data_IF_668600037277
#
_entry.id   IF_668600037277
#
_cell.length_a   1.000
_cell.length_b   1.000
_cell.length_c   1.000
_cell.angle_alpha   90.00
_cell.angle_beta   90.00
_cell.angle_gamma   90.00
#
_symmetry.space_group_name_H-M   'P 1'
#
loop_
_entity.id
_entity.type
_entity.pdbx_description
1 polymer ?
#
# COMPACT_ATOMS: atom_id res chain seq x y z
N UNK A 1 -44.78 11.55 21.09
CA UNK A 1 -44.14 12.51 19.49
C UNK A 1 -42.83 12.66 19.45
N UNK A 2 -42.28 12.26 18.12
CA UNK A 2 -41.18 11.96 17.68
C UNK A 2 -40.83 12.06 15.94
N UNK A 3 -39.59 12.69 15.50
CA UNK A 3 -39.40 13.36 13.78
C UNK A 3 -38.14 13.52 13.64
N UNK A 4 -37.58 13.03 12.59
CA UNK A 4 -36.33 13.07 12.15
C UNK A 4 -35.92 13.93 11.06
N UNK A 5 -34.85 14.72 10.76
CA UNK A 5 -34.71 15.57 9.88
C UNK A 5 -32.99 15.07 9.13
N UNK A 6 -33.34 14.28 8.22
CA UNK A 6 -31.97 14.04 7.27
C UNK A 6 -31.15 15.27 6.79
N UNK A 7 -30.25 15.66 6.76
CA UNK A 7 -29.58 16.57 6.44
C UNK A 7 -28.06 16.29 6.51
N UNK A 8 -27.42 16.38 5.30
CA UNK A 8 -25.54 16.17 5.40
C UNK A 8 -25.40 14.59 4.39
N UNK A 9 -24.90 15.18 3.67
CA UNK A 9 -24.09 13.64 2.60
C UNK A 9 -23.47 12.43 3.38
N UNK A 10 -22.83 13.52 4.71
CA UNK A 10 -21.54 12.85 5.82
C UNK A 10 -22.53 12.36 6.42
N UNK A 11 -23.76 12.71 7.08
CA UNK A 11 -24.22 12.31 8.17
C UNK A 11 -25.83 11.83 8.25
N UNK A 12 -26.61 10.76 8.92
CA UNK A 12 -28.11 10.83 8.83
C UNK A 12 -28.31 10.82 10.61
N UNK A 13 -29.62 11.96 10.54
CA UNK A 13 -29.94 12.37 11.70
C UNK A 13 -31.64 12.31 11.80
N UNK A 14 -31.78 11.86 13.01
CA UNK A 14 -33.33 11.95 13.33
C UNK A 14 -33.65 12.45 15.00
N UNK A 15 -34.34 13.66 14.88
CA UNK A 15 -34.91 14.35 16.01
C UNK A 15 -36.01 13.44 16.40
N UNK A 16 -36.28 14.01 17.69
CA UNK A 16 -38.06 13.49 18.03
C UNK A 16 -37.96 14.37 19.61
N UNK A 17 -39.29 15.22 19.07
CA UNK A 17 -40.03 16.01 20.75
C UNK A 17 -40.78 15.58 20.71
N UNK A 18 -41.06 14.89 21.97
CA UNK A 18 -41.82 13.71 22.88
C UNK A 18 -42.58 14.58 23.75
N UNK A 19 -43.76 14.94 23.91
CA UNK A 19 -44.47 16.12 24.81
C UNK A 19 -45.44 15.40 25.65
N UNK A 20 -45.98 15.19 26.61
CA UNK A 20 -47.10 14.71 27.66
C UNK A 20 -47.65 16.49 28.13
N UNK A 21 -48.68 16.07 28.39
CA UNK A 21 -49.25 16.97 29.01
C UNK A 21 -49.43 17.58 30.64
N UNK A 22 -48.94 17.97 31.10
CA UNK A 22 -48.86 18.20 32.64
C UNK A 22 -49.70 19.11 33.55
N UNK A 23 -50.12 19.97 32.66
CA UNK A 23 -51.29 20.09 33.35
C UNK A 23 -52.15 21.33 31.95
N UNK A 24 -53.17 22.02 32.33
CA UNK A 24 -53.74 23.13 31.93
C UNK A 24 -52.83 23.75 31.38
N UNK A 25 -52.72 23.92 29.83
CA UNK A 25 -51.95 24.67 28.73
C UNK A 25 -50.39 24.54 29.13
N UNK A 26 -50.24 23.45 30.06
CA UNK A 26 -48.79 23.05 30.27
C UNK A 26 -48.50 21.47 29.64
N UNK A 27 -47.03 21.61 29.30
CA UNK A 27 -46.47 20.37 29.14
C UNK A 27 -45.34 19.96 29.35
N UNK A 28 -44.54 18.68 29.74
CA UNK A 28 -42.81 18.28 29.80
C UNK A 28 -42.90 17.15 28.55
N UNK A 29 -41.98 16.99 28.25
CA UNK A 29 -41.39 16.26 27.52
C UNK A 29 -39.76 16.08 27.41
N UNK A 30 -39.52 15.44 26.26
CA UNK A 30 -37.82 15.45 25.66
C UNK A 30 -37.85 15.37 24.65
N UNK A 31 -36.81 16.08 23.97
CA UNK A 31 -35.92 16.24 22.67
C UNK A 31 -34.94 15.22 22.80
N UNK A 32 -35.61 14.00 21.57
CA UNK A 32 -34.33 13.14 21.28
C UNK A 32 -33.75 13.38 20.12
N UNK A 33 -32.84 13.25 20.14
CA UNK A 33 -31.49 13.41 19.01
C UNK A 33 -30.93 12.31 18.63
N UNK A 34 -30.88 11.40 17.23
CA UNK A 34 -29.92 10.34 17.14
C UNK A 34 -29.18 11.09 15.36
N UNK A 35 -28.14 10.82 15.92
CA UNK A 35 -27.43 10.68 15.17
C UNK A 35 -26.28 9.52 14.41
N UNK A 36 -26.31 8.99 13.06
CA UNK A 36 -25.18 7.91 12.98
C UNK A 36 -24.48 9.02 11.21
N UNK A 37 -23.31 8.41 12.07
CA UNK A 37 -22.16 9.22 10.73
C UNK A 37 -21.43 7.98 10.53
N UNK A 38 -20.58 8.11 9.30
CA UNK A 38 -20.35 7.16 8.50
C UNK A 38 -19.86 5.94 8.60
N UNK A 39 -19.14 5.71 9.88
CA UNK A 39 -18.66 4.91 10.51
C UNK A 39 -19.35 4.29 11.44
N UNK A 40 -20.91 4.29 11.04
CA UNK A 40 -21.94 3.56 11.55
C UNK A 40 -21.99 4.02 13.28
N UNK A 41 -21.40 5.00 13.57
CA UNK A 41 -21.43 5.45 15.08
C UNK A 41 -23.07 5.74 15.15
N UNK A 42 -23.50 5.45 16.05
CA UNK A 42 -24.77 5.59 16.44
C UNK A 42 -24.72 7.08 17.98
N UNK A 43 -24.61 8.24 18.10
CA UNK A 43 -24.62 9.10 18.86
C UNK A 43 -26.18 9.40 18.97
N UNK A 44 -26.44 9.06 20.39
CA UNK A 44 -28.00 9.48 21.22
C UNK A 44 -27.97 10.98 22.26
N UNK A 45 -28.86 11.34 21.85
CA UNK A 45 -29.16 12.96 23.09
C UNK A 45 -30.11 13.13 23.63
N UNK A 46 -31.24 13.12 24.53
CA UNK A 46 -31.99 13.54 24.93
C UNK A 46 -32.02 14.87 25.94
N UNK A 47 -32.86 15.64 25.63
CA UNK A 47 -32.98 17.22 26.09
C UNK A 47 -33.88 16.89 27.04
N UNK A 48 -34.13 17.48 27.74
CA UNK A 48 -35.35 17.73 28.59
C UNK A 48 -36.54 18.96 27.80
N UNK A 49 -37.68 18.78 27.62
CA UNK A 49 -38.54 20.13 27.37
C UNK A 49 -39.12 20.64 28.38
N UNK A 50 -39.91 21.57 28.88
CA UNK A 50 -41.12 22.14 29.18
C UNK A 50 -41.37 23.20 28.49
N UNK A 51 -42.82 23.60 28.94
CA UNK A 51 -43.50 24.50 27.84
C UNK A 51 -44.64 24.54 28.23
N UNK A 52 -45.60 26.02 27.75
CA UNK A 52 -46.90 26.18 28.49
C UNK A 52 -47.32 26.35 26.68
N UNK A 53 -48.68 26.29 26.05
CA UNK A 53 -49.33 26.30 25.28
C UNK A 53 -50.75 27.28 25.16
N UNK A 54 -50.96 27.68 23.93
CA UNK A 54 -52.62 28.54 23.78
C UNK A 54 -53.64 28.82 23.36
N UNK A 55 -53.61 27.34 22.83
CA UNK A 55 -54.35 27.15 21.67
C UNK A 55 -53.14 26.53 20.66
N UNK A 56 -52.99 27.46 19.59
CA UNK A 56 -52.51 27.43 18.22
C UNK A 56 -50.90 27.49 18.10
N UNK A 57 -50.16 28.06 19.25
CA UNK A 57 -48.82 28.71 19.38
C UNK A 57 -48.22 28.02 20.96
N UNK A 58 -46.82 27.62 21.38
CA UNK A 58 -46.84 27.48 22.19
C UNK A 58 -45.48 27.61 22.31
N UNK A 59 -44.82 28.42 24.03
CA UNK A 59 -43.47 28.21 24.23
C UNK A 59 -42.28 27.01 24.33
N UNK A 60 -41.48 26.33 23.76
CA UNK A 60 -40.34 25.03 24.48
C UNK A 60 -39.46 25.99 24.51
N UNK A 61 -39.57 25.22 26.08
CA UNK A 61 -38.04 25.34 26.93
C UNK A 61 -37.25 23.86 26.93
N UNK A 62 -36.20 24.11 25.89
CA UNK A 62 -35.50 23.17 25.94
C UNK A 62 -34.51 23.47 27.11
N UNK A 63 -34.08 22.59 27.91
CA UNK A 63 -33.11 22.52 29.18
C UNK A 63 -31.23 22.41 28.48
N UNK A 64 -30.48 23.22 29.37
CA UNK A 64 -28.82 23.14 28.61
C UNK A 64 -28.14 23.06 30.09
N UNK A 65 -27.17 22.22 29.66
CA UNK A 65 -26.04 22.57 30.99
C UNK A 65 -25.99 23.44 31.56
N UNK A 66 -26.41 24.54 31.17
CA UNK A 66 -26.73 26.22 31.35
C UNK A 66 -27.51 27.00 31.08
N UNK A 67 -28.76 26.88 32.03
CA UNK A 67 -30.06 27.69 31.51
C UNK A 67 -31.38 26.54 30.95
N UNK A 68 -32.01 27.81 30.16
CA UNK A 68 -32.68 26.89 29.12
C UNK A 68 -32.69 28.00 28.04
N UNK A 69 -33.02 27.64 26.81
CA UNK A 69 -33.53 28.27 25.57
C UNK A 69 -34.81 27.93 25.07
N UNK A 70 -35.80 29.03 24.90
CA UNK A 70 -36.59 29.48 24.77
C UNK A 70 -36.84 29.28 23.09
N UNK A 71 -37.55 28.68 22.39
CA UNK A 71 -38.47 28.48 20.97
C UNK A 71 -39.85 28.83 20.95
N UNK A 72 -40.24 29.27 20.06
CA UNK A 72 -41.66 29.79 20.26
C UNK A 72 -41.94 28.67 18.38
N UNK A 73 -43.49 28.65 18.81
CA UNK A 73 -44.11 27.64 17.95
C UNK A 73 -44.87 27.60 17.59
N UNK A 74 -46.03 26.99 16.61
CA UNK A 74 -46.76 26.83 16.20
C UNK A 74 -47.25 25.34 16.01
N UNK A 75 -48.37 25.26 16.42
CA UNK A 75 -49.55 24.19 16.93
C UNK A 75 -50.19 24.05 15.74
N UNK A 76 -50.62 23.07 14.63
CA UNK A 76 -51.72 22.61 14.27
C UNK A 76 -51.48 21.00 14.43
N UNK A 77 -53.16 20.68 13.78
CA UNK A 77 -53.56 19.03 14.27
C UNK A 77 -52.95 17.89 13.88
N UNK A 78 -51.56 18.22 13.00
CA UNK A 78 -50.37 17.50 12.77
C UNK A 78 -48.92 17.84 12.59
N UNK A 79 -48.77 18.56 12.78
CA UNK A 79 -47.50 19.36 12.89
C UNK A 79 -47.36 20.43 14.17
N UNK A 80 -45.91 20.22 14.40
CA UNK A 80 -45.16 21.42 15.23
C UNK A 80 -44.34 22.14 14.38
N UNK A 81 -44.31 23.24 14.18
CA UNK A 81 -43.07 23.94 13.93
C UNK A 81 -42.50 25.08 14.92
N UNK A 82 -41.16 24.64 15.02
CA UNK A 82 -40.40 25.45 16.14
C UNK A 82 -39.87 26.79 15.66
N UNK A 83 -39.42 27.42 15.34
CA UNK A 83 -39.00 29.08 15.50
C UNK A 83 -38.21 29.53 16.40
N UNK A 84 -36.77 29.90 15.59
CA UNK A 84 -35.73 30.20 16.78
C UNK A 84 -34.30 31.34 15.79
N UNK A 85 -33.64 32.01 16.15
CA UNK A 85 -32.88 33.00 16.09
C UNK A 85 -31.46 31.85 16.23
N UNK A 86 -30.50 31.50 14.98
CA UNK A 86 -29.53 31.12 15.45
C UNK A 86 -28.39 32.10 14.28
N UNK A 87 -27.70 32.74 14.86
CA UNK A 87 -26.45 33.09 14.11
C UNK A 87 -27.43 34.46 13.46
N UNK A 88 -28.00 35.01 13.83
CA UNK A 88 -28.58 36.09 13.35
C UNK A 88 -30.01 35.94 12.27
N UNK A 89 -29.71 34.78 11.80
CA UNK A 89 -31.14 33.87 10.99
C UNK A 89 -32.13 33.38 11.72
N UNK A 90 -33.44 33.52 10.80
CA UNK A 90 -34.45 32.88 11.23
C UNK A 90 -34.43 31.47 11.29
N UNK A 91 -34.18 30.33 12.19
CA UNK A 91 -34.28 28.97 11.50
C UNK A 91 -35.95 28.47 12.08
N UNK A 92 -36.06 27.42 11.07
CA UNK A 92 -37.66 26.61 10.99
C UNK A 92 -37.21 25.42 11.52
N UNK A 93 -37.95 24.28 12.14
CA UNK A 93 -38.03 23.05 12.05
C UNK A 93 -39.50 22.54 12.57
N UNK A 94 -40.08 21.62 11.41
CA UNK A 94 -41.24 20.92 11.49
C UNK A 94 -41.33 19.54 12.01
N UNK A 95 -41.77 19.44 13.39
CA UNK A 95 -42.22 18.23 13.92
C UNK A 95 -43.60 17.80 13.54
N UNK A 96 -43.81 16.88 12.04
CA UNK A 96 -44.69 16.41 11.75
C UNK A 96 -45.48 14.84 12.71
N UNK A 97 -46.16 15.05 13.09
CA UNK A 97 -47.14 14.47 14.12
C UNK A 97 -46.59 12.70 13.67
N UNK A 98 -46.06 11.72 14.31
CA UNK A 98 -46.24 10.01 14.08
C UNK A 98 -46.53 9.48 15.40
N UNK A 99 -46.94 8.21 14.85
CA UNK A 99 -47.32 7.04 15.88
C UNK A 99 -45.67 6.82 16.92
N UNK A 100 -45.27 5.61 17.37
CA UNK A 100 -44.22 5.57 17.99
C UNK A 100 -43.83 3.96 17.05
N UNK A 101 -44.72 3.27 16.46
CA UNK A 101 -44.64 2.35 15.71
C UNK A 101 -43.62 3.23 14.25
N UNK A 102 -44.45 4.02 13.62
CA UNK A 102 -43.50 5.02 12.76
C UNK A 102 -42.28 5.65 13.16
N UNK A 103 -42.12 5.92 14.81
CA UNK A 103 -40.76 6.39 15.08
C UNK A 103 -40.04 5.12 15.00
N UNK A 104 -40.41 4.09 15.38
CA UNK A 104 -39.73 2.65 15.36
C UNK A 104 -38.83 2.68 14.13
N UNK A 105 -39.74 2.62 12.53
CA UNK A 105 -39.78 2.08 11.88
C UNK A 105 -38.33 3.34 11.05
N UNK A 106 -38.43 4.46 11.11
CA UNK A 106 -37.97 5.59 10.79
C UNK A 106 -36.12 5.66 11.71
N UNK A 107 -36.12 4.73 12.63
CA UNK A 107 -34.94 4.52 13.68
C UNK A 107 -34.07 3.34 12.78
N UNK A 108 -35.14 2.41 12.13
CA UNK A 108 -34.39 0.96 11.56
C UNK A 108 -33.89 1.78 10.43
N UNK A 109 -34.99 2.29 9.67
CA UNK A 109 -34.29 2.77 8.23
C UNK A 109 -32.80 3.61 8.19
N UNK A 110 -32.72 4.31 9.52
CA UNK A 110 -31.47 4.95 9.97
C UNK A 110 -30.54 4.01 10.13
N UNK A 111 -30.58 2.86 10.95
CA UNK A 111 -29.84 1.82 10.87
C UNK A 111 -29.60 0.99 9.63
N UNK A 112 -30.64 0.74 8.44
CA UNK A 112 -29.96 0.47 7.50
C UNK A 112 -28.90 1.07 6.25
N UNK A 113 -29.41 2.34 6.50
CA UNK A 113 -28.71 3.46 5.66
C UNK A 113 -27.15 3.44 6.52
N UNK A 114 -27.07 3.27 7.34
CA UNK A 114 -26.18 3.33 8.58
C UNK A 114 -25.09 2.51 7.38
N UNK A 115 -25.37 1.44 8.07
CA UNK A 115 -25.17 0.09 7.36
C UNK A 115 -24.62 0.13 5.90
N UNK A 116 -25.28 0.86 5.07
CA UNK A 116 -25.20 0.56 3.12
C UNK A 116 -24.09 1.81 3.09
N UNK A 117 -23.68 2.60 4.08
CA UNK A 117 -22.76 3.52 4.43
C UNK A 117 -21.34 2.85 4.54
N UNK A 118 -21.42 2.37 5.49
CA UNK A 118 -19.89 1.92 6.22
C UNK A 118 -19.63 0.30 4.57
N UNK A 119 -20.28 0.04 4.37
CA UNK A 119 -20.52 -1.35 3.08
C UNK A 119 -19.74 -0.37 2.07
N UNK A 120 -20.08 1.11 1.48
CA UNK A 120 -19.74 1.49 0.65
C UNK A 120 -18.01 2.28 0.80
N UNK A 121 -17.55 2.53 2.28
CA UNK A 121 -16.55 3.09 2.57
C UNK A 121 -15.38 2.25 2.63
N UNK A 122 -15.79 0.89 2.93
CA UNK A 122 -15.23 -0.47 3.13
C UNK A 122 -14.59 -1.03 1.73
N UNK A 123 -15.99 -0.43 1.11
CA UNK A 123 -15.45 -1.23 -0.96
C UNK A 123 -14.46 -0.04 -1.36
N UNK A 124 -14.60 1.25 -1.33
CA UNK A 124 -13.96 2.12 -1.64
C UNK A 124 -12.22 2.28 -0.78
N UNK A 125 -12.13 2.07 0.28
CA UNK A 125 -10.96 1.41 0.91
C UNK A 125 -10.19 0.34 0.71
N UNK A 126 -10.78 -0.97 0.01
CA UNK A 126 -10.75 -1.77 -0.74
C UNK A 126 -9.80 -1.71 -2.25
N UNK A 127 -11.29 -0.58 -2.66
CA UNK A 127 -10.69 -0.15 -4.52
C UNK A 127 -9.52 0.42 -3.94
N UNK A 128 -9.22 1.61 -3.30
CA UNK A 128 -7.83 2.15 -3.28
C UNK A 128 -6.60 1.72 -3.19
N UNK A 129 -6.94 0.53 -2.26
CA UNK A 129 -5.86 -0.26 -1.71
C UNK A 129 -5.46 -1.06 -3.22
N UNK A 130 -6.61 -2.06 -3.83
CA UNK A 130 -6.05 -2.86 -4.97
C UNK A 130 -5.56 -1.78 -5.88
N UNK A 131 -5.94 -0.42 -6.20
CA UNK A 131 -5.28 0.38 -7.04
C UNK A 131 -3.66 0.78 -6.88
N UNK A 132 -3.55 0.78 -5.32
CA UNK A 132 -2.28 1.13 -5.07
C UNK A 132 -1.19 0.26 -5.27
N UNK A 133 -1.28 -1.22 -5.05
CA UNK A 133 -1.09 -2.94 -4.80
C UNK A 133 -0.42 -2.81 -6.71
N UNK A 134 -2.24 -1.98 -7.46
CA UNK A 134 -1.93 -2.47 -9.38
C UNK A 134 -0.84 -1.24 -9.43
N UNK A 135 -0.53 -0.39 -9.14
CA UNK A 135 -0.05 0.69 -10.09
C UNK A 135 1.74 0.17 -9.18
N UNK A 136 1.92 -0.31 -8.25
CA UNK A 136 3.19 -0.93 -7.58
C UNK A 136 3.57 -1.76 -8.71
N UNK A 137 2.46 -2.71 -8.96
CA UNK A 137 3.01 -3.78 -10.06
C UNK A 137 3.56 -2.83 -11.50
N UNK A 138 2.71 -2.29 -11.92
CA UNK A 138 2.90 -1.93 -13.03
C UNK A 138 3.99 -0.60 -13.31
N UNK A 139 4.23 0.11 -11.78
CA UNK A 139 5.42 0.61 -11.91
C UNK A 139 7.11 -0.71 -11.38
N UNK A 140 6.36 -1.76 -10.97
CA UNK A 140 7.57 -2.95 -11.14
C UNK A 140 8.00 -3.59 -12.29
N UNK A 141 7.01 -3.77 -13.01
CA UNK A 141 7.66 -4.19 -14.39
C UNK A 141 7.63 -3.23 -15.57
N UNK A 142 7.43 -2.26 -15.65
CA UNK A 142 7.95 -1.49 -16.43
C UNK A 142 9.57 -1.21 -16.03
N UNK A 143 9.62 -0.72 -14.65
CA UNK A 143 11.74 -0.51 -14.36
C UNK A 143 12.31 -2.17 -14.63
N UNK A 144 11.64 -3.00 -14.77
CA UNK A 144 12.19 -4.78 -15.17
C UNK A 144 11.92 -4.13 -16.76
N UNK A 145 11.48 -3.75 -17.21
CA UNK A 145 11.54 -3.82 -18.56
C UNK A 145 12.30 -2.66 -19.75
N UNK A 146 12.50 -1.56 -18.83
CA UNK A 146 13.23 -0.87 -18.69
C UNK A 146 15.27 -1.15 -18.80
N UNK A 147 15.01 -1.39 -17.27
CA UNK A 147 16.24 -2.39 -16.97
C UNK A 147 16.93 -3.35 -18.04
N UNK A 148 15.99 -4.65 -18.48
CA UNK A 148 16.58 -5.45 -19.50
C UNK A 148 16.36 -5.22 -20.99
N UNK A 149 16.12 -3.83 -21.54
CA UNK A 149 16.43 -3.20 -22.71
C UNK A 149 18.67 -2.74 -22.70
N UNK A 150 19.12 -2.96 -20.95
CA UNK A 150 20.46 -2.61 -21.21
C UNK A 150 21.10 -3.75 -20.91
N UNK A 151 20.82 -4.96 -20.20
CA UNK A 151 21.48 -6.30 -19.86
C UNK A 151 22.16 -6.64 -21.34
N UNK A 152 23.16 -6.90 -21.21
CA UNK A 152 24.34 -7.50 -22.17
C UNK A 152 25.79 -8.35 -21.55
N UNK A 153 25.63 -9.19 -22.54
CA UNK A 153 27.10 -10.16 -22.02
C UNK A 153 28.19 -9.61 -22.27
N UNK A 154 28.53 -8.04 -23.14
CA UNK A 154 29.39 -7.51 -23.30
C UNK A 154 30.65 -7.11 -21.82
N UNK A 155 30.20 -6.90 -20.97
CA UNK A 155 30.75 -6.30 -19.69
C UNK A 155 31.03 -7.29 -19.13
N UNK A 156 30.35 -8.46 -18.93
CA UNK A 156 31.19 -10.13 -18.42
C UNK A 156 31.88 -10.37 -19.08
N UNK A 157 31.94 -10.34 -20.25
CA UNK A 157 32.96 -10.74 -20.96
C UNK A 157 34.34 -10.53 -21.33
N UNK A 158 34.28 -8.84 -21.55
CA UNK A 158 35.36 -7.81 -21.05
C UNK A 158 36.10 -8.54 -19.75
N UNK A 159 35.30 -8.42 -18.69
CA UNK A 159 35.72 -8.41 -17.37
C UNK A 159 36.59 -10.25 -17.37
N UNK A 160 35.79 -11.22 -17.89
CA UNK A 160 36.03 -11.97 -18.45
C UNK A 160 37.52 -12.51 -19.21
N UNK A 161 37.55 -12.03 -20.14
CA UNK A 161 38.83 -11.76 -20.30
C UNK A 161 39.95 -11.23 -20.24
N UNK A 162 39.87 -9.80 -19.16
CA UNK A 162 40.83 -9.20 -18.19
C UNK A 162 41.46 -9.84 -17.12
N UNK A 163 40.26 -10.75 -16.54
CA UNK A 163 41.00 -11.73 -15.28
C UNK A 163 41.49 -12.89 -15.83
N UNK A 164 41.05 -13.38 -16.45
CA UNK A 164 42.11 -14.77 -17.34
C UNK A 164 43.59 -14.12 -17.52
N UNK A 165 43.28 -12.75 -18.51
CA UNK A 165 45.02 -12.21 -18.93
C UNK A 165 45.45 -11.82 -17.58
N UNK A 166 45.21 -10.94 -17.04
CA UNK A 166 45.64 -11.09 -15.70
C UNK A 166 46.36 -12.16 -14.87
N UNK A 167 45.57 -13.36 -14.97
CA UNK A 167 45.96 -14.93 -14.01
C UNK A 167 47.22 -14.77 -14.72
N UNK A 168 47.16 -15.07 -16.43
CA UNK A 168 47.95 -15.43 -17.33
C UNK A 168 49.46 -15.04 -17.51
N UNK A 169 48.90 -13.47 -17.04
CA UNK A 169 50.44 -12.55 -17.04
C UNK A 169 51.41 -12.42 -15.51
N UNK A 170 50.77 -12.95 -14.83
CA UNK A 170 50.93 -13.54 -13.28
C UNK A 170 51.78 -14.76 -13.16
N UNK A 171 51.20 -15.50 -13.76
CA UNK A 171 51.67 -17.32 -14.05
C UNK A 171 52.86 -17.44 -14.85
N UNK A 172 53.01 -16.18 -15.58
CA UNK A 172 54.50 -16.18 -16.50
C UNK A 172 55.33 -15.30 -15.54
N UNK A 173 55.19 -14.19 -14.91
CA UNK A 173 56.00 -13.69 -14.37
C UNK A 173 56.71 -13.98 -13.76
N UNK A 174 55.25 -15.37 -12.50
CA UNK A 174 56.02 -16.00 -11.56
C UNK A 174 57.20 -17.11 -12.04
N UNK A 175 56.93 -17.37 -12.99
CA UNK A 175 58.20 -18.62 -13.96
C UNK A 175 58.73 -17.75 -13.89
N UNK A 176 59.19 -16.59 -14.42
CA UNK A 176 60.26 -15.79 -14.94
C UNK A 176 61.15 -15.49 -13.88
N UNK A 177 60.40 -15.11 -12.55
CA UNK A 177 61.16 -14.62 -11.20
C UNK A 177 61.53 -16.08 -10.84
N UNK A 178 61.08 -17.04 -10.58
CA UNK A 178 61.65 -18.78 -10.47
C UNK A 178 62.69 -18.92 -11.12
N UNK A 179 62.92 -18.39 -12.54
CA UNK A 179 64.15 -18.65 -13.10
C UNK A 179 65.43 -18.15 -12.96
N UNK A 180 65.08 -16.65 -12.25
CA UNK A 180 66.03 -16.17 -11.85
C UNK A 180 66.70 -16.19 -10.58
N UNK A 181 66.19 -17.06 -9.53
CA UNK A 181 66.62 -17.69 -8.02
C UNK A 181 66.78 -17.01 -7.15
N UNK A 182 65.91 -15.82 -7.44
CA UNK A 182 66.81 -14.81 -6.18
C UNK A 182 65.06 -14.41 -5.36
N UNK A 183 63.93 -14.88 -5.43
CA UNK A 183 63.10 -14.48 -5.11
C UNK A 183 62.61 -14.72 -3.19
N UNK A 184 61.41 -14.08 -2.71
CA UNK A 184 60.71 -14.23 -1.97
C UNK A 184 59.14 -14.18 -1.98
N UNK A 185 58.61 -15.62 -1.71
CA UNK A 185 57.04 -15.35 -2.06
C UNK A 185 56.34 -16.00 -0.64
N UNK A 186 55.23 -15.35 -0.63
CA UNK A 186 54.36 -16.01 0.32
C UNK A 186 52.99 -15.86 -0.51
N UNK A 187 52.54 -17.13 0.19
CA UNK A 187 51.52 -18.12 0.02
C UNK A 187 50.58 -18.48 0.52
N UNK A 188 49.00 -17.99 0.30
CA UNK A 188 47.92 -17.89 1.08
C UNK A 188 46.43 -18.88 0.41
N UNK A 189 45.99 -18.94 1.10
CA UNK A 189 44.86 -19.91 0.33
C UNK A 189 44.32 -19.29 -0.79
N UNK A 190 43.79 -17.98 -0.66
CA UNK A 190 43.26 -17.11 -1.74
C UNK A 190 44.49 -16.40 -2.48
N UNK A 191 45.43 -15.93 -2.15
CA UNK A 191 46.61 -15.16 -2.65
C UNK A 191 47.66 -15.63 -2.68
N UNK A 192 48.84 -14.95 -3.47
CA UNK A 192 50.43 -15.28 -3.81
C UNK A 192 50.67 -13.77 -4.20
N UNK A 193 51.86 -13.79 -3.54
CA UNK A 193 52.52 -12.75 -3.44
C UNK A 193 53.92 -12.82 -3.67
N UNK A 194 54.91 -12.85 -5.14
CA UNK A 194 56.15 -13.20 -4.78
C UNK A 194 56.71 -11.70 -5.15
N UNK A 195 57.86 -11.80 -4.37
CA UNK A 195 58.69 -10.33 -4.94
C UNK A 195 59.83 -10.84 -4.91
N UNK A 196 60.77 -9.85 -5.82
CA UNK A 196 62.25 -10.50 -5.91
C UNK A 196 62.85 -8.68 -6.12
N UNK A 197 63.88 -8.08 -4.89
CA UNK A 197 64.18 -6.74 -5.05
C UNK A 197 63.18 -5.94 -5.36
N UNK A 198 62.67 -5.29 -5.76
CA UNK A 198 61.79 -3.82 -5.83
C UNK A 198 60.11 -4.26 -6.99
N UNK A 199 60.52 -5.37 -7.50
CA UNK A 199 59.29 -6.15 -8.53
C UNK A 199 58.74 -7.02 -7.85
N UNK A 200 57.25 -6.73 -7.53
CA UNK A 200 56.32 -7.95 -7.26
C UNK A 200 55.25 -7.95 -7.48
N UNK A 201 54.78 -8.73 -7.64
CA UNK A 201 53.33 -9.49 -8.35
C UNK A 201 52.63 -10.26 -6.84
N UNK A 202 51.27 -9.56 -6.77
CA UNK A 202 50.28 -10.09 -6.35
C UNK A 202 49.08 -11.09 -6.93
N UNK A 203 48.82 -12.03 -6.87
CA UNK A 203 47.78 -13.05 -7.25
C UNK A 203 46.85 -12.64 -6.35
N UNK A 204 45.93 -11.65 -6.23
CA UNK A 204 44.92 -11.98 -5.36
C UNK A 204 43.23 -11.66 -6.14
N UNK A 205 42.48 -12.28 -5.69
CA UNK A 205 40.75 -12.09 -6.28
C UNK A 205 39.91 -11.25 -5.57
N UNK A 206 39.28 -10.62 -6.05
CA UNK A 206 37.81 -9.90 -5.52
C UNK A 206 36.84 -9.90 -6.36
N UNK A 207 36.31 -11.15 -6.93
CA UNK A 207 35.73 -11.14 -7.81
C UNK A 207 34.20 -11.46 -7.03
N UNK A 208 33.94 -11.39 -5.76
CA UNK A 208 32.74 -11.78 -5.14
C UNK A 208 31.33 -10.71 -5.32
N UNK A 209 31.26 -9.83 -5.98
CA UNK A 209 30.66 -8.42 -6.09
C UNK A 209 29.62 -9.16 -7.16
N UNK A 210 29.98 -10.03 -8.01
CA UNK A 210 28.55 -10.34 -9.16
C UNK A 210 27.94 -11.91 -8.74
N UNK A 211 27.88 -12.56 -7.92
CA UNK A 211 27.46 -13.75 -7.99
C UNK A 211 26.29 -12.77 -7.09
N UNK A 212 26.34 -11.93 -6.35
CA UNK A 212 25.12 -11.22 -5.66
C UNK A 212 23.86 -10.98 -6.34
N UNK A 213 24.38 -9.69 -7.59
CA UNK A 213 24.00 -9.37 -8.34
C UNK A 213 23.31 -9.98 -9.37
N UNK A 214 23.81 -11.15 -9.67
CA UNK A 214 23.03 -11.79 -10.58
C UNK A 214 21.47 -13.17 -9.61
N UNK A 215 21.94 -13.23 -8.46
CA UNK A 215 21.31 -13.64 -7.17
C UNK A 215 19.61 -12.61 -7.31
N UNK A 216 20.59 -11.36 -6.79
CA UNK A 216 19.23 -10.14 -6.78
C UNK A 216 18.67 -10.13 -8.11
N UNK A 217 18.68 -10.35 -9.32
CA UNK A 217 17.91 -10.31 -10.82
C UNK A 217 17.15 -11.13 -10.82
N UNK A 218 17.67 -12.28 -10.54
CA UNK A 218 16.62 -13.51 -10.34
C UNK A 218 15.64 -13.46 -9.49
N UNK A 219 15.64 -13.28 -8.17
CA UNK A 219 15.10 -12.74 -6.91
C UNK A 219 13.97 -11.90 -7.60
N UNK A 220 14.38 -10.75 -8.14
CA UNK A 220 13.57 -9.94 -8.87
C UNK A 220 12.53 -10.33 -9.51
N UNK A 221 12.71 -10.68 -10.24
CA UNK A 221 11.84 -12.11 -11.80
C UNK A 221 11.26 -12.56 -10.91
N UNK A 222 11.49 -13.82 -9.68
CA UNK A 222 10.92 -14.91 -9.21
C UNK A 222 9.63 -13.86 -8.13
N UNK A 223 10.19 -12.65 -7.48
CA UNK A 223 8.95 -11.80 -7.22
C UNK A 223 7.94 -11.16 -7.75
N UNK A 224 8.21 -10.99 -9.02
CA UNK A 224 7.47 -9.97 -10.59
C UNK A 224 6.49 -11.49 -10.57
N UNK A 225 7.04 -13.14 -10.73
CA UNK A 225 6.18 -13.61 -11.24
C UNK A 225 5.24 -14.18 -10.04
N UNK A 226 5.73 -14.29 -9.09
CA UNK A 226 4.86 -13.94 -7.61
C UNK A 226 3.37 -13.16 -7.80
N UNK A 227 3.72 -11.79 -8.29
CA UNK A 227 3.16 -10.43 -7.49
C UNK A 227 2.00 -10.22 -8.92
N UNK A 228 2.44 -10.80 -10.16
CA UNK A 228 1.68 -11.34 -11.40
C UNK A 228 0.41 -12.53 -10.74
N UNK A 229 0.64 -13.85 -10.42
CA UNK A 229 0.35 -14.45 -10.01
C UNK A 229 -1.25 -14.16 -9.03
N UNK A 230 -0.57 -13.51 -8.18
CA UNK A 230 -1.35 -13.30 -6.78
C UNK A 230 -2.17 -11.83 -7.43
N UNK A 231 -2.07 -11.33 -8.72
CA UNK A 231 -2.48 -10.20 -8.82
C UNK A 231 -4.31 -10.42 -8.43
N UNK A 232 -4.98 -9.23 -7.81
CA UNK A 232 -6.72 -9.32 -7.79
C UNK A 232 -7.25 -9.01 -9.24
N UNK A 233 -5.94 -8.19 -9.62
CA UNK A 233 -6.80 -7.72 -11.34
C UNK A 233 -6.48 -8.83 -12.15
N UNK A 234 -5.93 -9.64 -12.67
CA UNK A 234 -5.49 -10.65 -13.24
C UNK A 234 -6.39 -12.29 -13.27
N UNK A 235 -6.72 -12.83 -13.98
CA UNK A 235 -6.95 -14.53 -14.70
C UNK A 235 -5.85 -14.81 -14.44
N UNK A 236 -5.80 -16.64 -13.96
CA UNK A 236 -4.77 -17.02 -14.21
C UNK A 236 -4.17 -17.13 -15.53
N UNK A 237 -4.59 -17.07 -16.61
CA UNK A 237 -4.07 -17.18 -17.90
C UNK A 237 -3.73 -15.86 -18.10
N UNK A 238 -3.96 -14.74 -17.23
CA UNK A 238 -3.14 -12.94 -17.32
C UNK A 238 -3.84 -12.40 -18.01
N UNK A 239 -5.40 -12.82 -18.40
CA UNK A 239 -5.95 -11.70 -18.65
C UNK A 239 -6.81 -11.18 -17.55
N UNK A 240 -7.36 -9.98 -17.76
CA UNK A 240 -8.39 -8.93 -16.65
C UNK A 240 -9.48 -10.10 -16.19
N UNK A 241 -9.61 -10.00 -15.01
CA UNK A 241 -10.84 -10.70 -13.85
C UNK A 241 -12.18 -9.78 -14.46
N UNK A 242 -13.29 -10.49 -14.36
CA UNK A 242 -14.16 -9.97 -14.69
C UNK A 242 -14.68 -8.93 -14.03
N UNK A 243 -15.14 -7.79 -14.28
CA UNK A 243 -15.54 -6.45 -13.91
C UNK A 243 -14.39 -5.80 -12.87
N UNK A 244 -13.35 -5.86 -13.74
CA UNK A 244 -12.03 -5.16 -13.04
C UNK A 244 -12.13 -4.05 -12.35
N UNK A 245 -11.68 -3.38 -11.93
CA UNK A 245 -11.61 -1.92 -11.42
C UNK A 245 -10.63 -1.60 -12.35
N UNK A 246 -11.32 0.31 -12.58
CA UNK A 246 -10.68 0.84 -13.69
C UNK A 246 -9.48 1.31 -13.42
N UNK A 247 -8.28 1.08 -12.09
CA UNK A 247 -6.66 0.87 -12.22
C UNK A 247 -6.43 -0.36 -12.98
N UNK A 248 -6.88 -1.50 -13.32
CA UNK A 248 -6.47 -2.68 -13.56
C UNK A 248 -6.29 -2.99 -15.04
N UNK A 249 -6.38 -1.65 -15.71
CA UNK A 249 -6.53 -1.36 -17.18
C UNK A 249 -5.53 -1.59 -17.93
N UNK A 250 -3.98 -1.33 -17.19
CA UNK A 250 -2.62 -0.98 -18.00
C UNK A 250 -1.97 -2.52 -17.21
N UNK A 251 -2.52 -3.22 -16.68
CA UNK A 251 -2.04 -4.67 -16.13
C UNK A 251 -1.69 -5.52 -17.30
N UNK A 252 -2.59 -5.90 -17.98
CA UNK A 252 -2.33 -6.99 -18.78
C UNK A 252 -1.62 -6.63 -20.07
N UNK A 253 -1.01 -5.58 -20.48
CA UNK A 253 -0.38 -4.90 -21.49
C UNK A 253 1.11 -4.64 -21.11
N UNK A 254 1.33 -4.66 -19.48
CA UNK A 254 2.39 -4.96 -19.26
C UNK A 254 3.20 -6.13 -18.53
N UNK A 255 2.07 -7.01 -18.50
CA UNK A 255 2.30 -8.19 -18.08
C UNK A 255 2.78 -9.11 -19.79
N UNK A 256 2.29 -8.52 -20.75
CA UNK A 256 2.32 -9.33 -21.94
C UNK A 256 3.57 -9.23 -22.19
N UNK A 257 4.35 -7.42 -21.96
CA UNK A 257 5.89 -7.24 -22.60
C UNK A 257 6.57 -8.02 -21.51
N UNK A 258 6.00 -8.07 -20.56
CA UNK A 258 7.09 -8.84 -19.84
C UNK A 258 6.95 -10.57 -19.84
N UNK A 259 5.83 -10.94 -19.99
CA UNK A 259 6.48 -12.53 -20.35
C UNK A 259 6.77 -12.71 -21.79
N UNK A 260 6.81 -11.29 -22.83
CA UNK A 260 7.75 -11.43 -23.62
C UNK A 260 9.25 -11.81 -23.95
N UNK A 261 9.33 -11.14 -23.04
CA UNK A 261 10.87 -11.07 -22.51
C UNK A 261 11.79 -11.89 -21.45
N UNK A 262 10.93 -12.21 -20.68
CA UNK A 262 11.01 -13.43 -19.43
C UNK A 262 12.53 -14.53 -19.58
N UNK A 263 11.56 -15.46 -20.71
CA UNK A 263 12.87 -16.20 -21.36
C UNK A 263 13.76 -16.01 -21.80
N UNK A 264 14.15 -14.32 -22.49
CA UNK A 264 15.19 -13.68 -23.30
C UNK A 264 16.39 -13.11 -21.62
N UNK A 265 15.68 -13.18 -20.84
CA UNK A 265 16.20 -12.40 -19.40
C UNK A 265 16.71 -13.82 -18.41
N UNK A 266 16.02 -14.97 -18.56
CA UNK A 266 16.03 -15.83 -17.78
C UNK A 266 17.67 -16.64 -18.35
N UNK A 267 17.54 -16.90 -19.64
CA UNK A 267 18.63 -17.11 -20.41
C UNK A 267 20.19 -16.65 -20.02
N UNK A 268 19.85 -15.27 -20.13
CA UNK A 268 21.14 -14.19 -20.18
C UNK A 268 21.69 -13.75 -19.07
N UNK A 269 20.75 -14.61 -17.67
CA UNK A 269 20.91 -14.68 -16.61
C UNK A 269 22.06 -15.35 -16.05
N UNK A 270 20.94 -16.32 -16.82
CA UNK A 270 21.81 -17.74 -16.75
C UNK A 270 23.25 -18.05 -17.76
N UNK A 271 23.50 -17.12 -18.64
CA UNK A 271 24.63 -17.23 -19.27
C UNK A 271 25.50 -16.52 -18.62
N UNK A 272 25.06 -15.11 -17.42
CA UNK A 272 26.16 -14.18 -17.32
C UNK A 272 26.55 -14.58 -15.85
N UNK A 273 25.87 -15.94 -15.43
CA UNK A 273 26.24 -16.88 -14.27
C UNK A 273 27.57 -18.31 -14.62
N UNK A 274 27.06 -18.58 -15.80
CA UNK A 274 28.10 -19.41 -16.02
C UNK A 274 29.59 -19.11 -16.71
N UNK A 275 29.61 -17.33 -17.32
CA UNK A 275 31.00 -16.45 -17.45
C UNK A 275 31.47 -16.31 -15.94
N UNK A 276 30.33 -16.38 -14.98
CA UNK A 276 31.79 -15.77 -13.93
C UNK A 276 31.53 -16.95 -13.50
N UNK A 277 31.16 -18.08 -13.06
CA UNK A 277 31.65 -19.15 -12.59
C UNK A 277 33.07 -19.91 -13.31
N UNK A 278 32.72 -19.67 -15.00
CA UNK A 278 34.06 -20.09 -15.59
C UNK A 278 34.90 -19.18 -15.49
N UNK A 279 34.81 -17.74 -15.20
CA UNK A 279 35.89 -16.65 -14.48
C UNK A 279 36.77 -17.08 -13.43
N UNK A 280 35.87 -17.48 -12.89
CA UNK A 280 36.46 -17.60 -11.19
C UNK A 280 37.18 -19.23 -11.44
N UNK A 281 36.64 -20.07 -11.90
CA UNK A 281 37.34 -21.15 -11.64
C UNK A 281 38.79 -21.25 -12.64
N UNK A 282 38.76 -20.46 -13.70
CA UNK A 282 39.88 -20.29 -14.42
C UNK A 282 40.97 -19.25 -14.03
N UNK A 283 40.55 -18.40 -12.93
CA UNK A 283 41.54 -17.77 -12.15
C UNK A 283 41.98 -19.15 -11.45
N UNK A 284 41.35 -19.35 -10.84
CA UNK A 284 41.37 -20.02 -9.52
C UNK A 284 42.62 -21.32 -10.02
N UNK A 285 42.77 -21.81 -10.82
CA UNK A 285 43.67 -22.57 -11.56
C UNK A 285 44.74 -22.12 -11.80
N UNK A 286 44.76 -21.08 -12.18
CA UNK A 286 45.90 -20.28 -12.27
C UNK A 286 46.74 -19.84 -11.18
N UNK A 287 46.15 -19.37 -10.64
CA UNK A 287 46.58 -19.24 -9.44
C UNK A 287 47.19 -20.34 -8.41
N UNK A 288 46.63 -21.39 -8.38
CA UNK A 288 46.77 -22.99 -7.71
C UNK A 288 48.10 -22.96 -8.50
N UNK A 289 48.42 -23.18 -9.87
CA UNK A 289 49.47 -23.18 -10.97
C UNK A 289 50.48 -22.76 -10.25
N UNK A 290 50.62 -21.41 -9.96
CA UNK A 290 51.33 -20.35 -9.56
C UNK A 290 51.64 -20.68 -8.41
N UNK A 291 51.19 -21.14 -7.25
CA UNK A 291 51.45 -21.53 -5.90
C UNK A 291 51.97 -22.98 -5.93
N UNK A 292 51.38 -24.17 -6.51
CA UNK A 292 52.44 -25.30 -6.85
C UNK A 292 54.11 -25.33 -7.30
N UNK A 293 53.94 -24.08 -8.38
CA UNK A 293 55.49 -23.98 -8.80
C UNK A 293 56.42 -22.69 -7.76
N UNK A 294 55.70 -22.57 -7.11
CA UNK A 294 56.09 -21.28 -6.00
C UNK A 294 56.62 -22.77 -5.02
N UNK A 295 56.05 -23.24 -4.60
CA UNK A 295 56.04 -24.63 -3.28
C UNK A 295 56.70 -25.50 -3.59
N UNK A 296 57.02 -25.68 -5.09
CA UNK A 296 58.02 -26.80 -5.88
C UNK A 296 59.52 -26.43 -5.56
N UNK A 297 59.73 -25.43 -5.79
CA UNK A 297 61.11 -24.16 -5.86
C UNK A 297 61.29 -23.75 -4.41
N UNK A 298 61.25 -24.30 -3.28
CA UNK A 298 61.38 -24.40 -2.02
C UNK A 298 61.52 -25.74 -1.61
#
# INVERSE_FOLDING_TARGET
MSVGHDTSTDQVFIEALRITQSGPNQFTGTLESTEVNKAGKTTNNTQSVTGNFDGSHATIALDQVIGHVNREATIVSDSITMTWMQNGQLVTEQFARKSDEQYASMLQTLGHAAQNLAATDAAVAKAQEANKETAELVDRLQHFLDKEETWTLAPAETRHKKAVGYGDAGLAKVKQLLALHQFQANVSANTLAVQMNTAGIQLGLALDNDTSAISTAQQKMASLDNAIAVSPCLAPDGSLVPNPLPACALIPDMVSRYRAVHGSAELMLAQLNSINQQTRSEYDERLKQAQDLVSAAH
#
